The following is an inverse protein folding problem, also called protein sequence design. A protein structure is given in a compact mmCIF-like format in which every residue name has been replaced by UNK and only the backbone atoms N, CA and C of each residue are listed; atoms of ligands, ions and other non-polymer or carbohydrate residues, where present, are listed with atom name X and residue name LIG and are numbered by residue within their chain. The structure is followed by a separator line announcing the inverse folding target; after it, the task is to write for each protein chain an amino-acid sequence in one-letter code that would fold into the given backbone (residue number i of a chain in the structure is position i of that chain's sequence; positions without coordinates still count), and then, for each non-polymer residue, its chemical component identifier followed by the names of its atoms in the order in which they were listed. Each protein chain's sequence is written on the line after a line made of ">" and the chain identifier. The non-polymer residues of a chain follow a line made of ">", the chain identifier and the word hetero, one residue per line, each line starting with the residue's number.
data_IF_357623081762
#
_entry.id   IF_357623081762
#
_cell.length_a   1.000
_cell.length_b   1.000
_cell.length_c   1.000
_cell.angle_alpha   90.00
_cell.angle_beta   90.00
_cell.angle_gamma   90.00
#
_symmetry.space_group_name_H-M   'P 1'
#
loop_
_entity.id
_entity.type
_entity.pdbx_description
1 polymer ?
#
# COMPACT_ATOMS: atom_id res chain seq x y z
N UNK A 1 -15.72 0.56 7.07
CA UNK A 1 -15.00 -0.06 5.66
C UNK A 1 -14.27 0.88 5.44
N UNK A 2 -12.51 0.53 5.85
CA UNK A 2 -11.36 1.11 5.11
C UNK A 2 -12.49 1.96 3.71
N UNK A 3 -12.04 3.26 3.38
CA UNK A 3 -12.39 3.88 2.09
C UNK A 3 -11.61 3.17 1.34
N UNK A 4 -11.78 3.15 -0.43
CA UNK A 4 -11.19 2.30 -1.21
C UNK A 4 -9.40 3.55 -1.52
N UNK A 5 -10.01 4.63 -1.24
CA UNK A 5 -8.88 5.78 -0.85
C UNK A 5 -7.85 5.50 0.11
N UNK A 6 -7.94 4.93 1.23
CA UNK A 6 -7.32 4.91 2.27
C UNK A 6 -6.19 3.76 2.02
N UNK A 7 -6.59 2.81 1.41
CA UNK A 7 -6.02 1.43 1.08
C UNK A 7 -4.97 1.76 0.39
N UNK A 8 -5.03 3.02 -0.40
CA UNK A 8 -3.60 3.31 -1.50
C UNK A 8 -2.86 4.42 -0.79
N UNK A 9 -1.98 3.93 -1.47
CA UNK A 9 -0.97 5.34 -1.12
C UNK A 9 -1.49 6.41 -1.99
N UNK A 10 -1.45 8.21 -1.58
CA UNK A 10 -1.40 8.82 -1.97
C UNK A 10 -0.27 9.22 -3.52
N UNK A 11 -0.93 9.95 -4.30
CA UNK A 11 -0.12 10.14 -5.54
C UNK A 11 1.06 10.97 -5.37
N UNK A 12 1.82 10.08 -5.70
CA UNK A 12 3.52 10.76 -5.15
C UNK A 12 4.00 10.41 -4.27
N UNK A 13 3.28 9.41 -3.13
CA UNK A 13 4.27 8.78 -2.52
C UNK A 13 5.55 8.14 -2.45
N UNK A 14 6.50 8.94 -1.70
CA UNK A 14 7.56 8.72 -1.84
C UNK A 14 8.30 7.02 -1.73
N UNK A 15 9.08 5.90 -2.18
CA UNK A 15 9.66 5.03 -2.22
C UNK A 15 10.70 4.64 -2.82
N UNK A 16 10.98 3.30 -2.37
CA UNK A 16 12.43 3.16 -2.83
C UNK A 16 12.34 2.66 -4.60
N UNK A 17 12.94 3.54 -5.01
CA UNK A 17 12.81 3.35 -7.20
C UNK A 17 13.20 1.85 -7.26
N UNK A 18 12.10 1.43 -8.32
CA UNK A 18 12.44 0.39 -8.72
C UNK A 18 11.82 -0.97 -7.34
N UNK A 19 11.23 -0.18 -6.59
CA UNK A 19 10.57 -1.40 -5.55
C UNK A 19 9.33 -1.64 -5.22
N UNK A 20 8.91 -3.14 -4.79
CA UNK A 20 7.79 -3.05 -4.15
C UNK A 20 7.20 -2.78 -3.06
N UNK A 21 6.29 -1.93 -2.67
CA UNK A 21 6.46 -1.49 -1.15
C UNK A 21 4.91 -2.09 -0.99
N UNK A 22 4.69 -2.28 0.19
CA UNK A 22 4.02 -3.35 0.62
C UNK A 22 2.94 -1.65 1.02
N UNK A 23 1.58 -2.00 1.12
CA UNK A 23 0.18 -0.57 1.61
C UNK A 23 -1.09 -1.01 2.17
N UNK A 24 -1.03 -1.25 3.55
CA UNK A 24 -2.12 -2.65 3.52
C UNK A 24 -1.94 -3.78 3.28
N UNK A 25 -3.07 -4.23 2.19
CA UNK A 25 -2.97 -5.58 1.89
C UNK A 25 -2.53 -5.61 0.27
N UNK A 26 -2.68 -4.30 0.12
CA UNK A 26 -1.99 -3.93 -1.37
C UNK A 26 -0.82 -3.88 -1.53
N UNK A 27 -0.26 -4.31 -2.76
CA UNK A 27 1.21 -3.83 -3.01
C UNK A 27 1.28 -2.81 -4.06
N UNK A 28 2.25 -2.27 -3.79
CA UNK A 28 2.75 -1.37 -5.14
C UNK A 28 4.22 -1.11 -5.42
N UNK A 29 3.89 -0.58 -7.22
CA UNK A 29 5.44 -0.33 -7.25
C UNK A 29 5.90 1.06 -7.35
N UNK A 30 7.06 1.03 -6.99
CA UNK A 30 8.04 2.34 -6.91
C UNK A 30 8.47 2.38 -8.52
N UNK A 31 8.23 3.76 -9.14
CA UNK A 31 8.49 4.00 -10.39
C UNK A 31 9.99 4.19 -10.17
N UNK A 32 10.60 4.54 -11.18
CA UNK A 32 12.48 5.30 -11.44
C UNK A 32 12.29 6.26 -10.80
N UNK A 33 11.41 6.78 -10.75
CA UNK A 33 11.57 8.55 -9.86
C UNK A 33 11.37 8.15 -8.37
N UNK A 34 10.90 7.00 -8.20
CA UNK A 34 10.98 6.92 -6.69
C UNK A 34 9.54 7.35 -6.06
N UNK A 35 8.77 7.44 -6.78
CA UNK A 35 7.15 7.36 -6.33
C UNK A 35 6.32 6.05 -7.12
N UNK A 36 5.44 6.36 -5.86
CA UNK A 36 4.23 5.05 -5.96
C UNK A 36 3.61 5.15 -7.97
N UNK A 37 3.95 4.86 -8.55
CA UNK A 37 3.00 4.67 -10.01
C UNK A 37 1.88 3.31 -10.14
N UNK A 38 1.98 2.39 -9.39
CA UNK A 38 0.70 1.83 -9.51
C UNK A 38 0.71 0.42 -8.04
N UNK A 39 -0.57 0.48 -7.59
CA UNK A 39 -0.56 -0.41 -6.67
C UNK A 39 -1.53 -1.60 -7.19
N UNK A 40 -1.86 -2.67 -6.55
CA UNK A 40 -3.40 -3.34 -6.65
C UNK A 40 -4.25 -2.68 -6.28
N UNK A 41 -5.46 -3.25 -6.29
CA UNK A 41 -6.91 -2.62 -5.90
C UNK A 41 -7.65 -4.13 -5.23
N UNK A 42 -6.72 -4.27 -4.26
CA UNK A 42 -7.57 -5.49 -3.54
C UNK A 42 -8.47 -4.37 -2.28
N UNK A 43 -9.71 -5.15 -1.83
CA UNK A 43 -10.52 -4.87 -0.50
C UNK A 43 -9.76 -5.16 0.56
N UNK A 44 -9.07 -4.30 1.09
CA UNK A 44 -8.48 -4.63 2.33
C UNK A 44 -9.41 -4.46 3.65
N UNK A 45 -9.65 -5.58 4.32
CA UNK A 45 -10.35 -5.97 5.76
C UNK A 45 -9.91 -5.22 6.58
N UNK A 46 -10.77 -4.29 7.08
CA UNK A 46 -10.85 -2.83 7.66
C UNK A 46 -9.78 -3.78 9.06
N UNK A 47 -8.94 -3.21 10.01
CA UNK A 47 -8.02 -3.09 10.89
C UNK A 47 -7.48 -5.06 10.71
N UNK A 48 -7.89 -4.90 9.79
CA UNK A 48 -6.36 -6.10 9.52
C UNK A 48 -4.88 -6.13 9.74
N UNK A 49 -4.58 -4.90 8.77
CA UNK A 49 -3.63 -3.99 8.14
C UNK A 49 -3.04 -3.41 8.56
N UNK A 50 -1.79 -3.30 8.70
CA UNK A 50 -1.37 -1.70 9.05
C UNK A 50 -0.99 -1.24 7.74
N UNK A 51 -0.30 0.12 7.62
CA UNK A 51 -0.19 1.04 6.46
C UNK A 51 1.16 0.43 5.75
N UNK A 52 2.06 -0.11 6.60
CA UNK A 52 3.43 -0.92 5.89
C UNK A 52 2.92 -2.19 5.35
N UNK A 53 1.35 -2.88 5.47
CA UNK A 53 1.13 -4.05 4.90
C UNK A 53 1.07 -5.28 5.86
N UNK A 54 2.16 -4.70 6.69
CA UNK A 54 1.83 -5.77 8.64
C UNK A 54 0.76 -6.22 8.95
N UNK A 55 0.51 -7.47 9.33
CA UNK A 55 -0.98 -7.60 9.93
C UNK A 55 -1.03 -7.13 10.80
N UNK A 56 -1.87 -6.15 11.72
CA UNK A 56 -2.14 -5.38 12.96
C UNK A 56 -1.67 -6.84 14.12
N UNK A 57 -2.79 -7.58 13.21
CA UNK A 57 -2.94 -8.97 14.85
C UNK A 57 -2.16 -10.14 13.84
N UNK A 58 -0.89 -10.25 14.23
CA UNK A 58 -0.43 -11.71 13.97
C UNK A 58 -1.30 -12.48 14.66
N UNK A 59 -1.68 -13.27 13.89
CA UNK A 59 -2.54 -14.87 14.50
C UNK A 59 -1.43 -15.87 14.98
#
# INVERSE_FOLDING_TARGET
>A
ALAENESLPPEGYKCTPRKALAWYCNTCTCTAEGVVGGCTRALCPPGLYNRDGTLRHPC
#
